data_IF_047063170150
#
_entry.id   IF_047063170150
#
_cell.length_a   1.000
_cell.length_b   1.000
_cell.length_c   1.000
_cell.angle_alpha   90.00
_cell.angle_beta   90.00
_cell.angle_gamma   90.00
#
_symmetry.space_group_name_H-M   'P 1'
#
loop_
_entity.id
_entity.type
_entity.pdbx_description
1 polymer ?
#
# COMPACT_ATOMS: atom_id res chain seq x y z
N UNK A 1 -4.41 20.78 10.89
CA UNK A 1 -3.29 19.36 10.76
C UNK A 1 -4.53 18.36 11.33
N UNK A 2 -4.57 17.02 10.64
CA UNK A 2 -5.14 16.02 10.96
C UNK A 2 -4.30 15.31 11.35
N UNK A 3 -4.58 14.35 12.10
CA UNK A 3 -4.24 13.09 12.24
C UNK A 3 -5.43 11.36 12.69
N UNK A 4 -5.04 10.51 12.12
CA UNK A 4 -6.37 9.78 11.68
C UNK A 4 -4.73 8.36 12.32
N UNK A 5 -5.66 7.60 13.18
CA UNK A 5 -5.19 6.20 14.02
C UNK A 5 -6.11 5.17 13.07
N UNK A 6 -6.02 4.27 12.23
CA UNK A 6 -7.23 2.53 12.31
C UNK A 6 -6.52 1.27 11.86
N UNK A 7 -7.07 0.60 12.72
CA UNK A 7 -6.91 -0.56 12.69
C UNK A 7 -7.83 -1.32 12.41
N UNK A 8 -7.94 -2.42 11.39
CA UNK A 8 -9.46 -3.89 11.08
C UNK A 8 -8.05 -4.70 10.62
N UNK A 9 -9.06 -5.62 11.40
CA UNK A 9 -9.12 -7.33 11.16
C UNK A 9 -9.95 -7.80 9.95
N UNK A 10 -9.34 -8.52 9.16
CA UNK A 10 -9.71 -8.81 7.82
C UNK A 10 -10.08 -10.51 7.59
N UNK A 11 -10.95 -11.12 8.34
CA UNK A 11 -11.01 -12.39 7.23
C UNK A 11 -11.65 -12.46 6.09
N UNK A 12 -9.95 -12.65 5.06
CA UNK A 12 -10.50 -12.65 3.44
C UNK A 12 -10.81 -14.09 2.94
N UNK A 13 -10.39 -15.09 3.28
CA UNK A 13 -10.54 -16.65 2.60
C UNK A 13 -12.17 -16.70 2.69
N UNK A 14 -13.12 -16.26 3.30
CA UNK A 14 -14.50 -16.44 2.88
C UNK A 14 -14.58 -18.16 3.46
N UNK A 15 -13.95 -18.47 4.02
CA UNK A 15 -14.34 -20.37 4.24
C UNK A 15 -14.74 -20.60 5.82
N UNK A 16 -14.92 -21.79 6.06
CA UNK A 16 -15.22 -22.14 7.40
C UNK A 16 -13.44 -22.46 7.98
N UNK A 17 -12.52 -22.54 7.04
CA UNK A 17 -11.26 -23.05 7.86
C UNK A 17 -10.56 -21.83 7.42
N UNK A 18 -9.74 -21.73 8.99
CA UNK A 18 -9.20 -20.17 9.50
C UNK A 18 -7.37 -20.51 8.39
N UNK A 19 -7.49 -20.18 6.75
CA UNK A 19 -6.28 -20.49 6.19
C UNK A 19 -5.45 -18.95 6.55
N UNK A 20 -6.11 -18.17 6.39
CA UNK A 20 -4.86 -16.52 6.74
C UNK A 20 -5.61 -15.25 7.32
N UNK A 21 -5.62 -14.58 7.91
CA UNK A 21 -6.08 -13.25 8.43
C UNK A 21 -5.32 -11.79 7.99
N UNK A 22 -5.60 -10.99 7.54
CA UNK A 22 -5.55 -9.61 7.40
C UNK A 22 -5.70 -9.08 8.77
N UNK A 23 -4.19 -7.95 8.65
CA UNK A 23 -4.56 -7.31 9.87
C UNK A 23 -3.96 -5.75 9.54
N UNK A 24 -4.83 -4.90 8.89
CA UNK A 24 -4.35 -3.96 8.39
C UNK A 24 -4.15 -2.28 9.62
N UNK A 25 -3.25 -1.69 9.40
CA UNK A 25 -3.01 -0.67 10.83
C UNK A 25 -2.48 0.47 9.94
N UNK A 26 -3.23 1.57 10.22
CA UNK A 26 -2.99 2.99 9.37
C UNK A 26 -2.90 3.99 10.65
N UNK A 27 -1.36 4.81 9.81
CA UNK A 27 -1.37 6.33 10.43
C UNK A 27 -1.27 6.89 9.58
N UNK A 28 -1.87 8.03 9.73
CA UNK A 28 -1.94 9.25 9.14
C UNK A 28 -1.61 10.74 9.91
N UNK A 29 -0.91 11.37 9.30
CA UNK A 29 -0.38 12.73 9.74
C UNK A 29 -0.43 13.64 8.34
N UNK A 30 -1.44 14.79 8.61
CA UNK A 30 -1.59 15.53 7.16
C UNK A 30 -1.74 17.05 7.81
N UNK A 31 -0.82 17.74 6.93
CA UNK A 31 -0.85 19.10 7.25
C UNK A 31 -1.66 19.73 5.88
N UNK A 32 -2.70 20.99 5.95
CA UNK A 32 -3.04 21.93 4.73
C UNK A 32 -2.92 23.21 5.12
N UNK A 33 -2.13 24.01 4.45
CA UNK A 33 -2.67 25.22 4.34
C UNK A 33 -3.00 25.96 3.17
N UNK A 34 -3.60 27.13 3.19
CA UNK A 34 -4.18 27.79 1.75
C UNK A 34 -4.12 29.67 2.20
N UNK A 35 -3.59 30.11 1.36
CA UNK A 35 -3.37 31.50 1.47
C UNK A 35 -4.29 32.08 0.22
N UNK A 36 -5.08 32.67 0.46
CA UNK A 36 -6.03 33.22 -0.58
C UNK A 36 -6.16 34.78 -0.28
N UNK A 37 -5.68 35.59 -1.73
CA UNK A 37 -5.62 37.34 -1.42
C UNK A 37 -6.94 37.40 -2.93
N UNK A 38 -7.39 38.73 -1.62
CA UNK A 38 -8.85 39.28 -3.50
C UNK A 38 -8.84 40.23 -3.18
N UNK A 39 -9.08 41.09 -4.49
CA UNK A 39 -9.22 42.20 -4.84
C UNK A 39 -10.48 42.89 -3.92
N UNK A 40 -10.43 43.88 -3.71
CA UNK A 40 -12.13 44.71 -3.23
C UNK A 40 -12.92 44.46 -3.88
N UNK A 41 -14.12 44.49 -3.18
CA UNK A 41 -15.27 44.59 -3.76
C UNK A 41 -15.78 45.36 -4.11
N UNK A 42 -16.68 45.18 -5.41
CA UNK A 42 -17.34 46.13 -5.75
C UNK A 42 -16.34 47.14 -7.54
N UNK A 43 -15.26 46.61 -7.38
CA UNK A 43 -14.66 47.20 -8.64
C UNK A 43 -14.99 46.51 -9.69
N UNK A 44 -14.41 46.69 -11.25
CA UNK A 44 -14.75 46.14 -12.40
C UNK A 44 -14.02 45.08 -13.07
N UNK A 45 -13.02 45.51 -12.23
CA UNK A 45 -11.92 44.09 -12.21
C UNK A 45 -11.74 43.45 -11.10
N UNK A 46 -12.47 42.43 -10.47
CA UNK A 46 -12.22 41.60 -9.33
C UNK A 46 -10.98 39.90 -9.29
N UNK A 47 -10.32 40.10 -8.89
CA UNK A 47 -9.59 38.65 -8.90
C UNK A 47 -9.13 38.07 -7.95
N UNK A 48 -9.15 36.87 -7.79
CA UNK A 48 -8.93 35.76 -6.76
C UNK A 48 -7.48 35.05 -6.85
N UNK A 49 -6.36 35.37 -6.04
CA UNK A 49 -5.24 34.20 -6.22
C UNK A 49 -4.85 33.92 -5.24
N UNK A 50 -4.52 32.44 -5.35
CA UNK A 50 -4.00 31.96 -4.18
C UNK A 50 -3.06 30.96 -4.29
N UNK A 51 -2.74 30.25 -2.24
CA UNK A 51 -1.82 29.24 -3.01
C UNK A 51 -2.19 27.67 -1.85
N UNK A 52 -2.01 26.97 -2.38
CA UNK A 52 -2.38 25.35 -1.34
C UNK A 52 -0.72 25.04 -1.29
N UNK A 53 -1.03 24.13 -0.23
CA UNK A 53 0.34 23.33 0.23
C UNK A 53 -0.95 21.80 1.48
N UNK A 54 -0.21 21.12 0.63
CA UNK A 54 -0.74 19.54 1.47
C UNK A 54 0.40 18.55 1.31
N UNK A 55 0.49 18.58 2.59
CA UNK A 55 1.37 17.22 3.08
C UNK A 55 1.32 16.37 4.26
N UNK A 56 1.09 14.81 3.29
CA UNK A 56 0.73 13.46 4.22
C UNK A 56 1.76 12.63 4.65
N UNK A 57 1.86 12.21 5.25
CA UNK A 57 2.32 10.86 6.09
C UNK A 57 1.59 10.09 6.06
N UNK A 58 1.81 8.83 5.52
CA UNK A 58 0.86 7.75 5.69
C UNK A 58 1.89 6.33 5.80
N UNK A 59 2.00 6.34 7.06
CA UNK A 59 2.20 4.53 7.14
C UNK A 59 1.33 3.58 7.36
N UNK A 60 1.27 2.31 6.74
CA UNK A 60 0.58 1.33 7.08
C UNK A 60 1.68 -0.08 7.21
N UNK A 61 0.72 -0.77 7.84
CA UNK A 61 1.75 -1.76 8.31
C UNK A 61 0.02 -3.01 8.00
N UNK A 62 0.22 -3.59 7.19
CA UNK A 62 -0.40 -4.59 6.46
C UNK A 62 -0.18 -6.32 6.41
N UNK A 63 0.13 -7.12 7.73
CA UNK A 63 0.70 -8.42 7.57
C UNK A 63 -0.13 -9.48 7.35
N UNK A 64 -0.13 -10.26 6.51
CA UNK A 64 -0.97 -11.22 6.57
C UNK A 64 -0.62 -12.43 7.28
N UNK A 65 -0.83 -13.24 7.89
CA UNK A 65 -0.76 -14.28 8.90
C UNK A 65 -1.35 -15.68 8.60
N UNK A 66 -0.56 -16.32 7.64
CA UNK A 66 -1.52 -18.06 7.56
C UNK A 66 -1.43 -18.55 8.43
N UNK A 67 -2.59 -18.84 9.06
CA UNK A 67 -2.89 -19.65 10.00
C UNK A 67 -2.60 -21.13 9.98
N UNK A 68 -2.87 -22.35 10.81
CA UNK A 68 -2.60 -23.65 10.75
C UNK A 68 -3.43 -24.25 9.54
N UNK A 69 -4.49 -24.18 9.17
CA UNK A 69 -5.45 -24.77 7.98
C UNK A 69 -4.29 -24.17 6.82
N UNK A 70 -4.20 -23.10 6.74
CA UNK A 70 -3.05 -22.66 5.75
C UNK A 70 -1.63 -23.24 5.64
N UNK A 71 -0.90 -23.48 6.65
CA UNK A 71 0.43 -23.56 6.75
C UNK A 71 0.04 -25.70 6.44
N UNK A 72 -1.15 -26.18 6.67
CA UNK A 72 -1.45 -27.60 6.08
C UNK A 72 -1.76 -27.59 4.76
N UNK A 73 -2.05 -26.71 3.88
CA UNK A 73 -2.37 -26.74 2.55
C UNK A 73 -0.69 -26.15 1.74
N UNK A 74 0.19 -25.54 2.39
CA UNK A 74 1.29 -25.15 2.13
C UNK A 74 2.54 -25.95 2.39
N UNK A 75 2.41 -27.30 3.52
CA UNK A 75 2.99 -28.18 3.64
C UNK A 75 2.50 -29.56 2.23
N UNK A 76 0.99 -29.60 2.07
CA UNK A 76 0.59 -30.63 1.45
C UNK A 76 0.94 -30.19 -0.40
N UNK A 77 1.00 -28.56 -0.52
CA UNK A 77 2.06 -28.26 -1.95
C UNK A 77 3.47 -28.83 -1.69
N UNK A 78 3.97 -28.63 -0.36
CA UNK A 78 5.37 -28.93 -0.71
C UNK A 78 5.74 -30.18 -0.67
N UNK A 79 5.12 -30.69 -0.40
CA UNK A 79 5.05 -32.64 -0.43
C UNK A 79 4.74 -33.19 -1.66
N UNK A 80 3.84 -32.03 -2.07
CA UNK A 80 3.36 -32.89 -4.25
C UNK A 80 4.92 -32.38 -5.17
N UNK A 81 5.87 -31.53 -4.76
CA UNK A 81 6.52 -30.62 -5.65
C UNK A 81 8.01 -31.76 -5.05
N UNK A 82 8.36 -32.13 -4.80
CA UNK A 82 9.70 -32.90 -3.39
C UNK A 82 9.22 -34.20 -4.65
N UNK A 83 10.19 -34.51 -5.14
CA UNK A 83 10.25 -35.75 -5.70
C UNK A 83 10.15 -37.52 -3.89
N UNK A 84 9.25 -38.14 -4.19
CA UNK A 84 9.29 -39.37 -3.40
C UNK A 84 10.62 -40.15 -2.75
N UNK A 85 11.33 -40.14 -4.06
CA UNK A 85 12.69 -40.80 -4.15
C UNK A 85 13.77 -40.20 -5.19
N UNK A 86 14.45 -39.97 -4.57
CA UNK A 86 15.70 -40.06 -5.70
C UNK A 86 16.97 -40.79 -5.43
N UNK A 87 17.28 -41.79 -6.59
CA UNK A 87 18.42 -42.35 -6.89
C UNK A 87 19.71 -41.84 -6.78
N UNK A 88 20.53 -42.24 -6.19
CA UNK A 88 22.00 -42.00 -6.34
C UNK A 88 23.04 -42.82 -6.83
N UNK A 89 23.34 -42.81 -7.61
CA UNK A 89 24.37 -43.77 -8.45
C UNK A 89 25.83 -43.99 -7.50
N UNK A 90 26.33 -44.37 -7.00
CA UNK A 90 27.75 -44.28 -6.07
C UNK A 90 28.40 -45.53 -6.48
N UNK A 91 28.18 -45.89 -8.28
CA UNK A 91 29.83 -46.83 -8.75
C UNK A 91 29.16 -47.74 -9.62
N UNK A 92 29.50 -48.42 -10.04
CA UNK A 92 28.73 -49.60 -11.57
C UNK A 92 27.44 -50.55 -11.11
N UNK A 93 27.70 -50.96 -9.64
CA UNK A 93 26.81 -51.96 -8.56
C UNK A 93 26.17 -51.47 -7.56
N UNK A 94 26.50 -50.20 -7.49
CA UNK A 94 25.73 -49.44 -5.97
C UNK A 94 24.69 -48.27 -6.36
N UNK A 95 23.58 -48.35 -5.81
CA UNK A 95 22.70 -47.57 -5.65
C UNK A 95 22.14 -47.20 -4.50
N UNK A 96 21.79 -46.01 -4.22
CA UNK A 96 21.07 -45.74 -2.49
C UNK A 96 19.74 -44.44 -2.93
N UNK A 97 18.62 -45.12 -2.26
CA UNK A 97 17.36 -44.73 -2.58
C UNK A 97 17.57 -43.47 -1.41
N UNK A 98 17.50 -41.95 -1.86
CA UNK A 98 17.26 -40.91 -0.59
C UNK A 98 15.95 -40.66 -0.64
N UNK A 99 15.29 -40.80 0.20
CA UNK A 99 14.03 -40.20 0.23
C UNK A 99 14.28 -38.73 1.45
N UNK A 100 14.27 -37.47 0.08
CA UNK A 100 14.11 -36.18 0.89
C UNK A 100 12.57 -35.92 1.69
N UNK A 101 12.35 -34.86 2.46
CA UNK A 101 11.56 -34.16 3.19
C UNK A 101 11.69 -32.77 3.51
N UNK A 102 10.95 -32.22 3.07
CA UNK A 102 10.75 -31.00 3.22
C UNK A 102 9.20 -30.54 3.96
N UNK A 103 9.72 -30.16 5.31
CA UNK A 103 8.33 -29.76 5.97
C UNK A 103 8.27 -28.57 6.68
N UNK A 104 7.38 -27.66 6.82
CA UNK A 104 6.76 -26.59 7.27
C UNK A 104 6.54 -26.72 9.01
N UNK A 105 7.45 -26.64 9.67
CA UNK A 105 7.42 -26.55 11.53
C UNK A 105 6.76 -25.70 11.90
N UNK A 106 6.30 -24.72 11.68
CA UNK A 106 5.68 -23.86 12.22
C UNK A 106 4.26 -23.61 11.90
N UNK A 107 3.30 -23.06 13.05
CA UNK A 107 1.91 -23.20 13.10
C UNK A 107 1.58 -22.16 12.20
N UNK A 108 2.33 -20.99 12.11
CA UNK A 108 1.33 -19.50 11.77
C UNK A 108 2.95 -19.27 10.94
N UNK A 109 2.84 -18.62 10.29
CA UNK A 109 3.28 -17.62 9.14
C UNK A 109 2.92 -16.66 8.77
N UNK A 110 3.58 -15.78 9.48
CA UNK A 110 3.32 -13.87 9.06
C UNK A 110 4.51 -13.69 8.16
N UNK A 111 3.40 -13.18 7.35
CA UNK A 111 3.87 -11.94 6.16
C UNK A 111 4.04 -10.47 6.38
N UNK A 112 5.18 -9.75 6.48
CA UNK A 112 4.76 -8.63 6.91
C UNK A 112 4.90 -7.96 5.54
N UNK A 113 4.31 -6.73 5.81
CA UNK A 113 4.00 -5.57 4.43
C UNK A 113 4.18 -4.05 5.59
N UNK A 114 5.20 -3.21 5.29
CA UNK A 114 4.77 -1.77 5.34
C UNK A 114 5.26 -1.08 4.65
N UNK A 115 4.37 -0.07 4.60
CA UNK A 115 4.47 0.91 3.34
C UNK A 115 4.29 2.17 4.09
N UNK A 116 5.34 3.07 3.61
CA UNK A 116 5.46 4.23 4.18
C UNK A 116 5.19 5.07 2.58
N UNK A 117 4.10 6.17 2.78
CA UNK A 117 3.57 6.98 1.21
C UNK A 117 3.49 7.99 1.90
N UNK A 118 4.40 9.13 1.58
CA UNK A 118 4.81 10.18 1.74
C UNK A 118 3.96 11.09 0.52
N UNK A 119 3.00 12.09 0.56
CA UNK A 119 2.53 12.58 -0.19
C UNK A 119 2.59 14.13 0.05
N UNK A 120 2.98 14.92 -1.32
CA UNK A 120 3.12 16.54 -1.29
C UNK A 120 2.52 16.90 -2.26
N UNK A 121 1.57 17.68 -2.10
CA UNK A 121 0.51 18.83 -3.10
C UNK A 121 0.88 20.07 -3.17
N UNK A 122 0.64 21.03 -4.21
CA UNK A 122 0.83 22.35 -3.78
C UNK A 122 0.31 22.36 -5.16
N UNK A 123 -0.56 24.01 -4.95
CA UNK A 123 -1.55 24.46 -6.17
C UNK A 123 -0.97 25.73 -5.85
N UNK A 124 -0.91 26.88 -7.03
CA UNK A 124 -1.02 28.36 -7.15
C UNK A 124 -2.37 28.57 -8.58
N UNK A 125 -3.20 29.57 -7.70
CA UNK A 125 -4.29 29.60 -8.76
C UNK A 125 -4.76 31.01 -8.69
N UNK A 126 -4.95 31.50 -9.94
CA UNK A 126 -5.38 32.26 -9.88
C UNK A 126 -6.90 32.60 -11.19
N UNK A 127 -7.77 33.46 -10.67
CA UNK A 127 -8.90 33.55 -11.24
C UNK A 127 -9.62 35.36 -11.34
N UNK A 128 -9.67 35.96 -12.47
CA UNK A 128 -9.96 36.89 -12.81
C UNK A 128 -11.14 36.97 -13.40
N UNK A 129 -12.08 38.20 -13.24
CA UNK A 129 -13.59 38.35 -13.44
C UNK A 129 -13.92 40.19 -13.87
N UNK A 130 -13.73 40.36 -15.24
CA UNK A 130 -14.16 41.24 -15.54
C UNK A 130 -15.45 42.17 -15.67
N UNK A 131 -16.11 42.57 -15.38
CA UNK A 131 -17.71 43.27 -15.18
C UNK A 131 -17.79 44.51 -16.12
N UNK A 132 -18.94 44.66 -16.95
CA UNK A 132 -18.99 45.29 -17.84
C UNK A 132 -18.33 45.53 -19.10
N UNK A 133 -18.52 44.37 -19.31
CA UNK A 133 -16.96 44.18 -20.72
C UNK A 133 -17.66 45.14 -22.10
N UNK A 134 -16.57 45.46 -22.13
CA UNK A 134 -16.65 46.44 -23.46
C UNK A 134 -17.84 47.76 -22.93
N UNK A 135 -18.17 48.13 -22.04
CA UNK A 135 -19.25 48.94 -21.88
C UNK A 135 -20.72 48.15 -21.81
N UNK A 136 -20.78 46.95 -21.91
CA UNK A 136 -22.14 46.31 -21.91
C UNK A 136 -22.51 46.12 -20.50
N UNK A 137 -23.34 47.06 -20.42
CA UNK A 137 -23.80 46.55 -18.81
C UNK A 137 -24.02 45.51 -18.36
N UNK A 138 -23.85 44.95 -17.35
CA UNK A 138 -24.54 43.28 -17.17
C UNK A 138 -23.57 42.41 -17.86
N UNK A 139 -22.83 42.45 -18.54
CA UNK A 139 -22.06 40.96 -19.29
C UNK A 139 -20.74 41.16 -18.07
N UNK A 140 -20.58 39.81 -17.69
CA UNK A 140 -19.19 39.51 -17.19
C UNK A 140 -18.68 38.44 -17.66
N UNK A 141 -16.30 38.48 -18.17
CA UNK A 141 -16.13 37.35 -18.28
C UNK A 141 -15.18 37.19 -17.28
N UNK A 142 -15.30 35.59 -16.91
CA UNK A 142 -14.01 35.54 -15.40
C UNK A 142 -13.50 34.32 -16.73
N UNK A 143 -12.28 33.98 -16.31
CA UNK A 143 -11.09 33.16 -16.65
C UNK A 143 -10.27 33.01 -15.60
N UNK A 144 -10.07 31.96 -15.81
CA UNK A 144 -8.88 31.08 -14.39
C UNK A 144 -7.89 30.09 -14.44
N UNK A 145 -6.81 30.11 -13.55
CA UNK A 145 -5.67 29.21 -14.13
C UNK A 145 -5.81 28.61 -13.20
N UNK A 146 -5.11 27.27 -12.89
CA UNK A 146 -4.83 26.84 -11.88
C UNK A 146 -3.73 25.41 -12.32
N UNK A 147 -2.67 26.12 -11.62
CA UNK A 147 -1.62 24.77 -11.76
C UNK A 147 -1.03 23.81 -10.48
N UNK A 148 -1.38 22.28 -10.67
CA UNK A 148 -0.85 21.64 -9.41
C UNK A 148 0.01 20.96 -9.44
N UNK A 149 0.88 20.87 -8.40
CA UNK A 149 2.34 19.89 -8.56
C UNK A 149 1.70 18.95 -7.46
N UNK A 150 1.99 17.58 -7.47
CA UNK A 150 1.99 16.22 -6.70
C UNK A 150 2.94 15.66 -6.96
N UNK A 151 3.92 15.17 -5.44
CA UNK A 151 4.65 14.27 -5.70
C UNK A 151 4.19 12.92 -4.71
N UNK A 152 4.47 11.59 -4.84
CA UNK A 152 3.98 10.50 -4.12
C UNK A 152 5.15 10.06 -4.20
N UNK A 153 5.78 9.13 -3.22
CA UNK A 153 6.56 8.49 -2.99
C UNK A 153 5.76 7.31 -2.30
N UNK A 154 6.25 5.61 -2.58
CA UNK A 154 6.34 4.67 -1.71
C UNK A 154 7.35 4.01 -1.17
N UNK A 155 7.25 3.90 0.08
CA UNK A 155 8.29 2.70 0.28
C UNK A 155 7.96 1.95 1.34
N UNK A 156 8.51 0.41 0.89
CA UNK A 156 7.72 -0.39 1.41
C UNK A 156 9.10 -1.58 1.73
N UNK A 157 8.34 -2.02 2.92
CA UNK A 157 9.36 -3.38 3.73
C UNK A 157 8.48 -4.51 4.08
N UNK A 158 9.04 -5.74 3.20
CA UNK A 158 8.45 -7.11 3.88
C UNK A 158 9.30 -7.91 4.07
N UNK A 159 8.73 -9.15 4.79
CA UNK A 159 9.63 -10.11 5.50
C UNK A 159 8.84 -11.47 5.87
N UNK A 160 9.35 -12.10 6.08
CA UNK A 160 8.77 -13.73 6.78
C UNK A 160 9.67 -14.27 7.48
N UNK A 161 8.91 -14.93 8.59
CA UNK A 161 9.94 -16.02 9.08
C UNK A 161 8.94 -17.09 9.20
N UNK A 162 9.60 -18.21 8.28
CA UNK A 162 9.45 -19.62 9.61
C UNK A 162 10.38 -20.63 9.54
N UNK A 163 9.84 -21.68 10.37
CA UNK A 163 10.53 -22.50 10.73
C UNK A 163 10.01 -23.82 9.71
N UNK A 164 11.55 -24.76 8.98
CA UNK A 164 11.20 -25.73 7.94
C UNK A 164 11.82 -26.72 8.79
N UNK A 165 11.84 -28.00 8.33
CA UNK A 165 12.89 -28.92 8.81
C UNK A 165 12.99 -29.79 7.05
N UNK A 166 13.94 -29.79 7.32
CA UNK A 166 14.05 -31.05 6.23
C UNK A 166 15.29 -32.42 6.62
N UNK A 167 14.47 -33.11 5.96
CA UNK A 167 14.59 -34.54 6.15
C UNK A 167 15.76 -35.21 5.12
N UNK A 168 16.55 -35.92 5.54
CA UNK A 168 17.18 -37.24 4.46
C UNK A 168 17.44 -38.50 5.34
N UNK A 169 16.30 -39.69 4.37
CA UNK A 169 16.51 -40.83 5.06
C UNK A 169 17.15 -41.95 3.84
N UNK A 170 18.06 -42.20 3.94
CA UNK A 170 19.16 -43.23 2.92
C UNK A 170 18.68 -45.17 3.30
#
# INVERSE_FOLDING_TARGET
YQFLKDCMDIDQDFTANDIYTLQQKQRSHALSEEIILKSKSGSRWQWTTGAFGFYQWLNTEAPVTFREAGMGMLNQMLGSVIPSQIQVEMGPSMSMNILPSLGISSRTMPIGGSFDTPLLNGALFHQSTFRDLFGLKGVSFTAGLRLDYERMKMDYNSGTSLDYKVGIKG
#
